data_IF_526142174404
#
_entry.id   IF_526142174404
#
_cell.length_a   1.000
_cell.length_b   1.000
_cell.length_c   1.000
_cell.angle_alpha   90.00
_cell.angle_beta   90.00
_cell.angle_gamma   90.00
#
_symmetry.space_group_name_H-M   'P 1'
#
loop_
_entity.id
_entity.type
_entity.pdbx_description
1 polymer ?
#
# COMPACT_ATOMS: atom_id res chain seq x y z
N UNK A 1 -1.41 -18.85 8.11
CA UNK A 1 -1.15 -18.57 10.03
C UNK A 1 -1.58 -19.96 10.04
N UNK A 2 -0.79 -20.58 11.38
CA UNK A 2 -0.65 -21.72 12.33
C UNK A 2 -1.43 -21.19 12.94
N UNK A 3 -2.57 -22.02 13.55
CA UNK A 3 -3.42 -21.44 14.38
C UNK A 3 -2.45 -20.64 15.82
N UNK A 4 -2.59 -20.07 16.62
CA UNK A 4 -1.91 -19.80 17.76
C UNK A 4 -2.21 -21.03 18.82
N UNK A 5 -1.25 -22.01 18.48
CA UNK A 5 -0.96 -23.07 19.46
C UNK A 5 -2.08 -22.80 20.91
N UNK A 6 -3.02 -23.55 20.78
CA UNK A 6 -3.80 -23.98 21.83
C UNK A 6 -2.88 -24.32 22.99
N UNK A 7 -2.69 -23.41 24.28
CA UNK A 7 -2.01 -24.16 25.50
C UNK A 7 -2.83 -25.21 26.03
N UNK A 8 -2.36 -26.68 25.52
CA UNK A 8 -2.52 -28.17 25.30
C UNK A 8 -2.42 -28.16 27.29
N UNK A 9 -3.50 -28.24 28.16
CA UNK A 9 -3.25 -29.27 29.48
C UNK A 9 -4.30 -30.02 28.73
N UNK A 10 -3.67 -31.17 28.60
CA UNK A 10 -4.87 -32.59 28.65
C UNK A 10 -5.60 -32.74 29.55
N UNK A 11 -6.94 -32.64 29.30
CA UNK A 11 -8.04 -33.77 30.54
C UNK A 11 -9.37 -33.61 29.86
N UNK A 12 -9.33 -34.67 29.16
CA UNK A 12 -11.28 -35.15 28.97
C UNK A 12 -12.21 -34.60 29.30
N UNK A 13 -12.93 -35.13 27.67
CA UNK A 13 -14.07 -35.58 27.76
C UNK A 13 -15.46 -34.44 28.22
N UNK A 14 -15.90 -34.28 26.84
CA UNK A 14 -17.48 -34.47 26.97
C UNK A 14 -17.91 -33.82 25.52
N UNK A 15 -18.11 -34.80 24.74
CA UNK A 15 -18.84 -34.59 23.53
C UNK A 15 -20.00 -34.30 23.54
N UNK A 16 -20.69 -32.87 23.43
CA UNK A 16 -21.26 -32.24 22.86
C UNK A 16 -21.34 -31.80 21.69
N UNK A 17 -22.73 -32.21 20.37
CA UNK A 17 -22.97 -32.15 18.93
C UNK A 17 -22.12 -30.79 18.20
N UNK A 18 -20.80 -30.38 17.78
CA UNK A 18 -20.98 -29.49 17.40
C UNK A 18 -21.64 -29.15 15.64
N UNK A 19 -22.59 -28.25 15.38
CA UNK A 19 -23.45 -27.99 13.73
C UNK A 19 -22.11 -27.91 13.29
N UNK A 20 -21.07 -28.52 12.88
CA UNK A 20 -20.56 -27.77 10.94
C UNK A 20 -21.78 -28.13 9.80
N UNK A 21 -21.30 -27.47 8.53
CA UNK A 21 -20.31 -27.10 8.31
C UNK A 21 -20.14 -25.62 7.63
N UNK A 22 -19.08 -25.30 7.18
CA UNK A 22 -19.05 -24.23 6.06
C UNK A 22 -19.10 -22.66 6.95
N UNK A 23 -18.34 -22.46 7.90
CA UNK A 23 -18.55 -21.32 8.37
C UNK A 23 -16.96 -20.60 7.78
N UNK A 24 -16.44 -20.28 6.70
CA UNK A 24 -15.56 -19.32 6.49
C UNK A 24 -15.62 -18.30 7.37
N UNK A 25 -14.68 -17.89 7.88
CA UNK A 25 -14.01 -16.94 8.66
C UNK A 25 -14.42 -15.14 7.68
N UNK A 26 -15.17 -15.10 8.35
CA UNK A 26 -16.04 -13.15 7.63
C UNK A 26 -14.94 -12.57 8.13
N UNK A 27 -13.86 -12.60 7.13
CA UNK A 27 -12.66 -11.03 7.91
C UNK A 27 -12.78 -10.40 6.88
N UNK A 28 -12.86 -8.94 7.71
CA UNK A 28 -12.69 -7.88 7.06
C UNK A 28 -12.25 -7.47 5.81
N UNK A 29 -13.35 -7.42 4.69
CA UNK A 29 -12.67 -7.41 3.09
C UNK A 29 -12.81 -5.85 3.03
N UNK A 30 -12.21 -5.05 2.81
CA UNK A 30 -12.34 -3.70 2.26
C UNK A 30 -11.73 -3.60 1.02
N UNK A 31 -12.55 -3.46 -0.43
CA UNK A 31 -11.79 -3.36 -1.81
C UNK A 31 -11.53 -2.24 -1.70
N UNK A 32 -10.08 -2.07 -2.23
CA UNK A 32 -9.60 -0.41 -2.82
C UNK A 32 -10.50 -0.51 -3.40
N UNK A 33 -10.15 1.41 -3.82
CA UNK A 33 -11.39 1.78 -4.97
C UNK A 33 -11.34 1.03 -6.53
N UNK A 34 -11.92 0.38 -6.65
CA UNK A 34 -11.95 0.22 -8.52
C UNK A 34 -12.66 1.37 -8.65
N UNK A 35 -11.68 2.16 -9.69
CA UNK A 35 -12.16 3.38 -10.87
C UNK A 35 -13.49 3.28 -10.87
N UNK A 36 -14.60 4.63 -10.76
CA UNK A 36 -15.62 4.37 -11.62
C UNK A 36 -16.11 3.69 -12.64
N UNK A 37 -16.54 2.74 -12.64
CA UNK A 37 -17.46 1.89 -13.77
C UNK A 37 -18.78 2.64 -14.15
N UNK A 38 -18.80 3.58 -14.95
CA UNK A 38 -19.79 4.15 -16.08
C UNK A 38 -21.03 3.42 -15.32
N UNK A 39 -22.30 4.41 -14.84
CA UNK A 39 -23.56 4.27 -14.87
C UNK A 39 -24.06 2.75 -15.52
N UNK A 40 -24.68 1.89 -15.13
CA UNK A 40 -26.11 1.80 -15.21
C UNK A 40 -26.80 1.09 -13.49
N UNK A 41 -27.89 1.67 -13.49
CA UNK A 41 -28.62 1.42 -12.65
C UNK A 41 -28.50 -0.24 -12.37
N UNK A 42 -28.39 -1.00 -11.30
CA UNK A 42 -29.09 -2.23 -10.87
C UNK A 42 -29.29 -2.65 -9.36
N UNK A 43 -30.65 -2.09 -9.58
CA UNK A 43 -30.82 -2.87 -7.99
C UNK A 43 -30.76 -3.98 -7.45
N UNK A 44 -30.10 -4.42 -6.22
CA UNK A 44 -30.36 -5.17 -5.45
C UNK A 44 -28.79 -5.42 -4.47
N UNK A 45 -28.92 -5.34 -3.41
CA UNK A 45 -27.58 -5.49 -2.63
C UNK A 45 -27.21 -6.93 -2.48
N UNK A 46 -26.25 -7.05 -3.17
CA UNK A 46 -25.52 -8.11 -3.22
C UNK A 46 -23.63 -7.99 -2.96
N UNK A 47 -23.31 -8.09 -1.66
CA UNK A 47 -21.51 -8.04 -1.25
C UNK A 47 -20.84 -9.50 -2.55
N UNK A 48 -20.64 -8.81 -3.34
CA UNK A 48 -19.36 -9.74 -3.94
C UNK A 48 -18.49 -10.28 -3.37
N UNK A 49 -18.45 -11.41 -2.53
CA UNK A 49 -17.94 -11.97 -1.93
C UNK A 49 -16.71 -12.51 -2.98
N UNK A 50 -15.55 -11.82 -3.06
CA UNK A 50 -14.70 -11.67 -3.24
C UNK A 50 -13.15 -13.10 -2.99
N UNK A 51 -13.91 -13.90 -2.31
CA UNK A 51 -12.61 -15.36 -1.61
C UNK A 51 -13.06 -16.24 -2.90
N UNK A 52 -13.31 -15.55 -4.27
CA UNK A 52 -13.10 -16.63 -5.41
C UNK A 52 -12.58 -15.98 -6.45
N UNK A 53 -11.83 -15.05 -6.75
CA UNK A 53 -11.95 -14.67 -8.19
C UNK A 53 -10.52 -14.64 -8.21
N UNK A 54 -10.00 -16.13 -7.61
CA UNK A 54 -8.58 -16.99 -8.36
C UNK A 54 -8.70 -17.62 -9.72
N UNK A 55 -9.87 -16.87 -10.31
CA UNK A 55 -9.87 -17.39 -11.80
C UNK A 55 -9.42 -16.53 -12.79
N UNK A 56 -8.86 -16.67 -14.09
CA UNK A 56 -8.43 -16.00 -14.90
C UNK A 56 -7.25 -15.12 -14.38
N UNK A 57 -5.83 -16.07 -14.22
CA UNK A 57 -4.47 -15.74 -14.73
C UNK A 57 -3.79 -16.79 -14.83
N UNK A 58 -2.73 -16.23 -16.02
CA UNK A 58 -1.61 -17.43 -16.88
C UNK A 58 -0.42 -18.15 -15.87
N UNK A 59 0.27 -18.78 -16.41
CA UNK A 59 1.03 -19.67 -15.91
C UNK A 59 2.85 -18.61 -15.45
N UNK A 60 2.93 -18.20 -16.18
CA UNK A 60 3.51 -16.94 -16.09
C UNK A 60 3.48 -15.64 -15.47
N UNK A 61 4.80 -14.85 -14.87
CA UNK A 61 4.77 -13.53 -14.19
C UNK A 61 4.17 -12.64 -15.83
N UNK A 62 2.99 -12.15 -15.40
CA UNK A 62 2.21 -10.92 -16.26
C UNK A 62 3.32 -9.69 -15.82
N UNK A 63 3.34 -8.95 -17.43
CA UNK A 63 4.07 -7.83 -16.95
C UNK A 63 2.76 -6.88 -17.40
N UNK A 64 2.70 -5.76 -16.81
CA UNK A 64 1.18 -5.03 -16.93
C UNK A 64 2.01 -3.74 -16.29
N UNK A 65 1.45 -2.56 -17.19
CA UNK A 65 1.29 -1.00 -16.65
C UNK A 65 0.60 -0.80 -15.30
N UNK A 66 1.32 -0.29 -14.83
CA UNK A 66 0.59 0.55 -13.67
C UNK A 66 -0.42 1.87 -13.92
N UNK A 67 -1.88 1.50 -13.72
CA UNK A 67 -2.66 2.91 -13.83
C UNK A 67 -2.62 3.94 -12.99
N UNK A 68 -2.23 4.63 -13.85
CA UNK A 68 -1.99 6.16 -12.62
C UNK A 68 -2.71 7.41 -13.58
N UNK A 69 -3.58 7.80 -12.51
CA UNK A 69 -4.37 8.84 -12.93
C UNK A 69 -4.13 10.44 -12.64
N UNK A 70 -3.85 11.59 -13.95
CA UNK A 70 -3.62 12.83 -13.60
C UNK A 70 -4.23 13.96 -13.93
N UNK A 71 -4.97 14.50 -12.84
CA UNK A 71 -6.24 15.05 -13.51
C UNK A 71 -7.17 14.66 -14.33
N UNK A 72 -7.93 13.47 -13.68
CA UNK A 72 -8.96 12.52 -14.17
C UNK A 72 -8.57 11.86 -15.30
N UNK A 73 -7.44 11.94 -16.17
CA UNK A 73 -6.84 11.41 -17.51
C UNK A 73 -5.92 10.39 -17.13
N UNK A 74 -6.11 9.24 -17.92
CA UNK A 74 -4.96 8.17 -17.36
C UNK A 74 -3.77 8.75 -18.17
N UNK A 75 -2.75 8.31 -16.98
CA UNK A 75 -1.40 8.38 -17.90
C UNK A 75 -1.36 7.00 -19.15
N UNK A 76 -0.96 7.32 -19.98
CA UNK A 76 -0.23 6.40 -21.29
C UNK A 76 1.30 7.10 -21.63
N UNK A 77 1.89 5.81 -20.92
CA UNK A 77 3.36 6.03 -21.71
C UNK A 77 3.37 5.54 -23.12
N UNK A 78 4.25 6.93 -23.66
CA UNK A 78 4.31 6.95 -25.33
C UNK A 78 5.44 5.73 -25.65
N UNK A 79 4.94 5.30 -26.74
CA UNK A 79 5.29 3.68 -27.01
C UNK A 79 5.80 2.92 -26.08
N UNK A 80 4.33 2.22 -25.27
CA UNK A 80 4.22 1.43 -24.04
C UNK A 80 4.55 0.19 -25.03
N UNK A 81 5.14 -0.12 -26.38
CA UNK A 81 5.24 -1.52 -26.57
C UNK A 81 6.92 -1.51 -26.93
N UNK A 82 7.59 -0.03 -27.11
CA UNK A 82 8.80 0.26 -27.04
C UNK A 82 9.50 0.24 -25.81
N UNK A 83 8.83 0.11 -24.40
CA UNK A 83 9.59 0.28 -23.12
C UNK A 83 8.67 -0.57 -22.44
N UNK A 84 8.93 -2.19 -23.10
CA UNK A 84 8.81 -3.17 -21.64
C UNK A 84 9.33 -3.12 -20.86
N UNK A 85 10.71 -2.75 -20.63
CA UNK A 85 11.73 -2.46 -19.33
C UNK A 85 10.67 -1.75 -18.11
N UNK A 86 9.81 -0.70 -18.54
CA UNK A 86 9.01 -0.07 -17.15
C UNK A 86 7.71 -0.46 -16.91
N UNK A 87 7.70 -1.97 -17.66
CA UNK A 87 6.65 -2.63 -16.61
C UNK A 87 6.56 -3.21 -15.65
N UNK A 88 5.60 -3.48 -14.49
CA UNK A 88 5.46 -3.99 -13.62
C UNK A 88 5.24 -5.42 -13.62
N UNK A 89 6.23 -6.18 -13.27
CA UNK A 89 6.18 -7.84 -13.07
C UNK A 89 4.83 -7.94 -12.18
N UNK A 90 4.15 -8.48 -12.38
CA UNK A 90 2.93 -9.16 -11.48
C UNK A 90 2.61 -10.68 -11.01
N UNK A 91 3.16 -10.80 -10.00
CA UNK A 91 2.73 -12.44 -9.23
C UNK A 91 1.77 -13.12 -9.98
N UNK A 92 2.18 -14.10 -10.27
CA UNK A 92 0.87 -15.51 -10.94
C UNK A 92 -0.32 -15.54 -9.81
N UNK A 93 -1.40 -15.96 -10.52
CA UNK A 93 -2.98 -15.79 -9.79
C UNK A 93 -2.53 -17.17 -8.65
N UNK A 94 -1.64 -18.06 -9.33
CA UNK A 94 -1.55 -19.57 -8.86
C UNK A 94 -0.81 -19.59 -7.14
N UNK A 95 -1.38 -19.53 -6.27
CA UNK A 95 -0.55 -19.89 -5.02
C UNK A 95 0.17 -21.10 -4.62
N UNK A 96 0.40 -21.89 -5.94
CA UNK A 96 0.82 -23.13 -5.48
C UNK A 96 2.08 -22.84 -6.26
N UNK A 97 2.15 -21.55 -7.30
CA UNK A 97 3.87 -21.36 -8.48
C UNK A 97 4.01 -20.28 -6.92
N UNK A 98 5.52 -20.95 -7.33
CA UNK A 98 6.44 -20.21 -6.23
C UNK A 98 7.36 -18.82 -7.73
N UNK A 99 7.52 -18.11 -6.47
CA UNK A 99 8.48 -16.58 -7.28
C UNK A 99 9.98 -17.06 -7.87
N UNK A 100 10.62 -18.30 -7.15
CA UNK A 100 11.63 -18.97 -7.04
C UNK A 100 12.27 -19.33 -8.32
N UNK A 101 13.20 -18.67 -9.17
CA UNK A 101 13.54 -19.34 -10.57
C UNK A 101 12.74 -19.18 -11.77
N UNK A 102 11.48 -18.41 -11.45
CA UNK A 102 10.55 -17.91 -12.41
C UNK A 102 11.13 -17.42 -13.48
N UNK A 103 10.86 -17.90 -14.92
CA UNK A 103 11.46 -17.17 -16.44
C UNK A 103 13.29 -17.05 -16.14
N UNK A 104 13.53 -17.91 -15.59
CA UNK A 104 15.23 -18.32 -15.69
C UNK A 104 15.78 -17.71 -14.87
N UNK A 105 15.01 -17.25 -13.37
CA UNK A 105 15.64 -16.14 -12.42
C UNK A 105 15.87 -14.75 -12.38
N UNK A 106 15.11 -14.05 -13.55
CA UNK A 106 15.31 -12.43 -13.81
C UNK A 106 15.03 -12.25 -12.92
N UNK A 107 13.87 -12.57 -11.97
CA UNK A 107 13.41 -11.92 -10.64
C UNK A 107 13.60 -12.37 -9.38
N UNK A 108 15.00 -13.03 -9.00
CA UNK A 108 15.12 -13.45 -7.84
C UNK A 108 15.93 -12.30 -7.09
N UNK A 109 16.14 -11.55 -7.98
CA UNK A 109 16.72 -10.16 -6.75
C UNK A 109 15.90 -8.97 -6.23
N UNK A 110 14.51 -9.48 -6.77
CA UNK A 110 13.05 -8.94 -5.72
C UNK A 110 13.05 -9.42 -4.70
N UNK A 111 13.54 -8.51 -3.51
CA UNK A 111 12.93 -9.09 -1.85
C UNK A 111 11.47 -9.84 -1.47
N UNK A 112 12.27 -10.79 -1.08
CA UNK A 112 10.58 -11.75 -1.29
C UNK A 112 10.39 -12.41 -0.02
N UNK A 113 9.14 -12.65 -0.02
CA UNK A 113 8.48 -13.20 0.99
C UNK A 113 8.42 -12.40 2.32
N UNK A 114 8.12 -11.31 2.57
CA UNK A 114 7.59 -10.47 3.24
C UNK A 114 6.19 -10.71 4.39
N UNK A 115 6.21 -11.23 5.88
CA UNK A 115 5.25 -11.59 6.09
C UNK A 115 5.56 -11.89 7.44
N UNK A 116 4.35 -12.06 7.96
CA UNK A 116 4.53 -11.87 9.63
C UNK A 116 5.81 -13.31 10.12
N UNK A 117 6.88 -12.39 11.27
CA UNK A 117 7.83 -13.20 11.15
C UNK A 117 7.69 -13.79 12.74
N UNK A 118 6.57 -13.34 12.99
CA UNK A 118 6.42 -14.07 14.99
C UNK A 118 5.63 -14.94 14.72
N UNK A 119 5.53 -15.75 15.68
CA UNK A 119 5.01 -17.40 16.27
C UNK A 119 4.12 -16.34 17.29
N UNK A 120 4.35 -15.60 17.83
CA UNK A 120 3.56 -14.53 18.95
C UNK A 120 2.18 -14.23 18.31
N UNK A 121 1.15 -13.81 18.97
CA UNK A 121 -0.31 -13.77 18.20
C UNK A 121 -0.49 -12.19 19.05
N UNK A 122 0.69 -11.32 19.81
CA UNK A 122 0.84 -9.78 20.21
C UNK A 122 2.25 -9.52 19.41
N UNK A 123 3.13 -10.77 18.74
CA UNK A 123 3.98 -9.72 17.76
C UNK A 123 3.52 -9.28 16.80
N UNK A 124 4.06 -8.18 16.36
CA UNK A 124 4.04 -7.48 14.97
C UNK A 124 4.62 -8.02 14.42
N UNK A 125 5.98 -8.29 14.69
CA UNK A 125 7.29 -8.53 14.04
C UNK A 125 7.01 -9.15 12.53
N UNK A 126 7.70 -8.57 11.72
CA UNK A 126 7.87 -8.62 10.04
C UNK A 126 9.26 -9.02 9.60
N UNK A 127 9.19 -9.76 8.63
CA UNK A 127 10.56 -9.80 8.10
C UNK A 127 10.44 -10.71 6.63
N UNK A 128 11.48 -10.57 5.92
CA UNK A 128 11.59 -11.69 4.37
C UNK A 128 11.98 -12.60 4.88
N UNK A 129 10.87 -13.78 4.21
CA UNK A 129 11.43 -14.75 4.56
C UNK A 129 11.70 -15.49 3.23
N UNK A 130 12.68 -16.62 3.86
CA UNK A 130 13.54 -17.83 2.50
C UNK A 130 12.20 -17.99 1.54
N UNK A 131 11.47 -18.79 2.75
CA UNK A 131 10.44 -19.46 1.71
C UNK A 131 9.07 -18.97 2.28
N UNK A 132 7.85 -19.29 1.25
CA UNK A 132 6.42 -19.15 1.36
C UNK A 132 5.84 -19.59 2.59
N UNK A 133 5.39 -18.58 3.10
CA UNK A 133 4.33 -19.71 4.39
C UNK A 133 2.82 -19.94 4.15
N UNK A 134 2.33 -21.26 4.71
CA UNK A 134 1.21 -21.66 4.20
C UNK A 134 -0.03 -21.00 5.18
N UNK A 135 -1.07 -20.63 4.76
CA UNK A 135 -2.44 -20.41 5.74
C UNK A 135 -2.98 -22.10 5.47
N UNK A 136 -3.88 -21.57 6.54
CA UNK A 136 -5.15 -22.24 7.14
C UNK A 136 -6.46 -22.15 6.74
N UNK A 137 -7.07 -23.41 6.02
CA UNK A 137 -7.90 -22.85 5.22
C UNK A 137 -9.16 -23.65 6.11
N UNK A 138 -8.87 -24.33 7.17
CA UNK A 138 -10.41 -25.05 7.98
C UNK A 138 -10.01 -26.51 7.65
N UNK A 139 -10.49 -27.41 8.13
CA UNK A 139 -10.63 -28.80 8.39
C UNK A 139 -8.82 -29.50 8.03
N UNK A 140 -8.06 -29.19 9.14
CA UNK A 140 -6.59 -29.06 8.66
C UNK A 140 -6.07 -29.12 7.50
N UNK A 141 -6.47 -28.19 6.36
CA UNK A 141 -5.71 -28.33 5.41
C UNK A 141 -4.85 -26.71 5.77
N UNK A 142 -3.86 -26.53 4.86
CA UNK A 142 -2.85 -25.96 4.71
C UNK A 142 -2.91 -25.43 3.32
N UNK A 143 -2.80 -24.05 2.82
CA UNK A 143 -2.79 -23.95 1.66
C UNK A 143 -1.41 -22.68 1.88
N UNK A 144 -0.51 -22.98 0.26
CA UNK A 144 0.22 -21.65 0.48
C UNK A 144 -0.43 -20.54 0.65
N UNK A 145 0.22 -19.50 1.16
CA UNK A 145 -0.26 -18.13 1.90
C UNK A 145 -0.06 -17.08 0.50
N UNK A 146 -1.04 -16.50 -0.18
CA UNK A 146 -0.94 -15.46 -1.53
C UNK A 146 0.06 -14.52 -0.65
N UNK A 147 1.06 -14.06 -2.23
CA UNK A 147 1.98 -13.05 -2.11
C UNK A 147 1.68 -12.98 -3.24
N UNK A 148 2.11 -11.03 -3.49
CA UNK A 148 1.82 -9.92 -4.93
C UNK A 148 3.21 -9.56 -4.57
N UNK A 149 3.69 -9.37 -5.82
CA UNK A 149 4.77 -8.10 -6.05
C UNK A 149 4.05 -7.03 -5.52
N UNK A 150 5.11 -6.09 -4.87
CA UNK A 150 4.52 -4.88 -4.65
C UNK A 150 5.41 -3.49 -4.54
N UNK A 151 4.33 -2.69 -4.95
CA UNK A 151 5.48 -1.21 -5.35
C UNK A 151 5.80 -0.70 -4.01
N UNK A 152 6.47 -0.76 -3.64
CA UNK A 152 6.88 -0.07 -2.34
C UNK A 152 6.52 1.69 -2.09
N UNK A 153 6.46 2.20 -2.66
CA UNK A 153 5.85 3.56 -3.20
C UNK A 153 4.95 3.13 -3.98
N UNK A 154 3.91 3.35 -3.81
CA UNK A 154 2.35 3.26 -4.36
C UNK A 154 2.51 4.77 -6.04
N UNK A 155 2.21 3.98 -7.04
CA UNK A 155 1.85 4.70 -8.05
C UNK A 155 1.23 5.91 -8.12
N UNK A 156 -0.14 5.80 -7.51
CA UNK A 156 -1.45 6.49 -6.97
C UNK A 156 -1.24 7.60 -6.71
N UNK A 157 -0.10 8.07 -5.76
CA UNK A 157 0.34 8.90 -4.78
C UNK A 157 1.50 10.11 -5.82
N UNK A 158 2.03 9.75 -7.01
CA UNK A 158 2.62 9.99 -8.28
C UNK A 158 1.00 11.08 -8.32
N UNK A 159 0.51 10.44 -9.02
CA UNK A 159 -1.09 10.95 -9.50
C UNK A 159 -1.67 12.26 -8.58
N UNK A 160 -2.12 11.95 -7.38
CA UNK A 160 -2.43 12.13 -6.63
C UNK A 160 -1.18 13.98 -5.92
N UNK A 161 -0.02 13.73 -6.21
CA UNK A 161 0.81 15.04 -6.36
C UNK A 161 0.23 16.29 -7.24
N UNK A 162 0.11 15.71 -8.53
CA UNK A 162 -0.62 16.42 -9.35
C UNK A 162 -1.51 17.09 -9.31
N UNK A 163 -2.71 15.83 -8.95
CA UNK A 163 -4.59 16.10 -9.44
C UNK A 163 -4.58 16.87 -7.92
N UNK A 164 -4.19 16.63 -6.55
CA UNK A 164 -4.59 17.34 -5.42
C UNK A 164 -4.27 18.52 -4.82
N UNK A 165 -2.29 17.91 -4.80
CA UNK A 165 -1.58 18.85 -4.01
C UNK A 165 -1.19 19.78 -4.41
N UNK A 166 -0.92 19.72 -5.48
CA UNK A 166 -0.68 20.85 -6.45
C UNK A 166 -2.00 21.82 -7.04
N UNK A 167 -3.15 20.94 -7.13
CA UNK A 167 -4.55 21.63 -7.33
C UNK A 167 -5.06 22.26 -6.89
N UNK A 168 -5.03 21.90 -5.63
CA UNK A 168 -6.05 21.85 -4.79
C UNK A 168 -5.52 22.54 -3.24
N UNK A 169 -4.39 22.16 -2.98
CA UNK A 169 -3.37 22.72 -2.58
C UNK A 169 -4.01 21.38 -0.91
N UNK A 170 -4.39 20.38 -1.22
CA UNK A 170 -4.42 19.81 -0.25
C UNK A 170 -4.97 18.47 -0.38
N UNK A 171 -4.68 17.22 0.02
CA UNK A 171 -4.93 15.71 -0.53
C UNK A 171 -6.11 15.25 0.51
N UNK A 172 -6.78 14.13 -0.55
CA UNK A 172 -8.03 13.21 0.23
C UNK A 172 -8.11 12.61 1.63
N UNK A 173 -8.56 13.38 2.24
CA UNK A 173 -8.64 12.41 3.94
C UNK A 173 -7.37 13.21 4.51
N UNK A 174 -6.34 14.17 4.49
CA UNK A 174 -5.49 14.66 4.83
C UNK A 174 -5.53 14.81 6.19
N UNK A 175 -5.18 14.24 7.12
CA UNK A 175 -5.38 14.67 8.96
C UNK A 175 -4.07 15.53 9.32
N UNK A 176 -4.07 16.39 9.96
CA UNK A 176 -5.42 17.67 10.02
C UNK A 176 -5.75 17.97 9.07
N UNK A 177 -7.01 18.03 8.51
CA UNK A 177 -7.45 19.08 7.36
C UNK A 177 -7.22 20.16 7.38
N UNK A 178 -6.82 21.03 6.55
CA UNK A 178 -6.12 22.27 6.52
C UNK A 178 -7.05 23.12 5.79
N UNK A 179 -8.06 22.97 6.00
CA UNK A 179 -9.35 23.70 5.83
C UNK A 179 -9.89 24.21 4.18
N UNK A 180 -9.67 25.56 3.74
CA UNK A 180 -10.23 25.53 2.50
C UNK A 180 -8.38 26.43 2.18
N UNK A 181 -8.51 25.53 1.15
CA UNK A 181 -6.95 26.07 0.25
C UNK A 181 -7.11 26.01 -1.27
N UNK A 182 -5.94 26.47 -1.81
CA UNK A 182 -6.04 26.95 -3.08
C UNK A 182 -4.77 26.34 -4.02
N UNK A 183 -4.86 25.56 -4.96
CA UNK A 183 -3.63 25.15 -5.94
C UNK A 183 -2.69 26.19 -6.17
N UNK A 184 -1.54 25.75 -6.61
CA UNK A 184 -0.75 26.50 -6.92
C UNK A 184 -0.29 26.27 -8.09
N UNK A 185 -1.22 25.80 -9.01
CA UNK A 185 -1.17 25.81 -10.42
C UNK A 185 -2.58 24.85 -10.60
N UNK A 186 -3.09 24.82 -11.84
CA UNK A 186 -4.29 23.73 -12.47
C UNK A 186 -4.01 23.20 -13.20
N UNK A 187 -4.83 22.14 -13.66
CA UNK A 187 -4.97 21.27 -14.56
C UNK A 187 -4.39 21.47 -15.67
N UNK A 188 -4.74 22.43 -16.25
CA UNK A 188 -4.12 22.93 -17.99
C UNK A 188 -2.98 23.09 -17.58
N UNK A 189 -2.25 23.49 -16.35
CA UNK A 189 -0.96 23.85 -16.78
C UNK A 189 -0.29 22.26 -16.34
N UNK A 190 -0.55 21.73 -15.56
CA UNK A 190 0.05 20.13 -15.59
C UNK A 190 -0.49 19.33 -16.40
N UNK A 191 -1.49 19.87 -17.98
CA UNK A 191 -1.39 19.06 -18.99
C UNK A 191 -0.66 19.16 -19.87
N UNK A 192 -0.07 20.52 -19.80
CA UNK A 192 0.84 21.61 -20.67
C UNK A 192 2.02 21.17 -20.11
N UNK A 193 2.73 21.17 -19.03
CA UNK A 193 3.74 20.97 -18.48
C UNK A 193 4.65 19.55 -17.79
N UNK A 194 3.74 18.70 -17.27
CA UNK A 194 3.64 17.39 -17.17
C UNK A 194 3.51 16.42 -18.05
N UNK A 195 2.41 16.35 -18.58
CA UNK A 195 1.88 15.20 -19.47
C UNK A 195 2.05 15.62 -20.94
N UNK A 196 1.98 16.70 -21.70
CA UNK A 196 2.24 16.70 -22.76
C UNK A 196 4.04 16.61 -23.30
N UNK A 197 4.10 15.91 -24.75
CA UNK A 197 5.76 15.48 -25.27
C UNK A 197 5.41 16.94 -26.34
N UNK A 198 4.89 17.79 -26.84
CA UNK A 198 4.86 18.21 -28.03
C UNK A 198 5.04 19.88 -27.58
N UNK A 199 6.04 20.36 -26.58
CA UNK A 199 6.27 21.66 -26.50
C UNK A 199 8.21 21.45 -26.82
N UNK A 200 8.05 22.34 -27.73
CA UNK A 200 9.27 22.57 -28.68
C UNK A 200 10.54 22.75 -27.87
N UNK A 201 10.16 22.69 -26.60
CA UNK A 201 11.51 23.06 -25.90
C UNK A 201 11.57 22.12 -24.56
N UNK A 202 10.64 20.95 -24.68
CA UNK A 202 10.96 19.78 -23.96
C UNK A 202 12.12 18.87 -23.98
N UNK A 203 12.82 19.06 -22.45
CA UNK A 203 14.27 18.23 -22.73
C UNK A 203 14.12 17.06 -22.15
N UNK A 204 13.14 16.37 -22.10
CA UNK A 204 12.65 15.26 -21.22
C UNK A 204 12.86 13.95 -22.33
N UNK A 205 13.23 13.03 -21.78
CA UNK A 205 13.91 11.78 -22.83
C UNK A 205 13.43 10.64 -22.08
N UNK A 206 13.35 9.74 -22.70
CA UNK A 206 13.18 7.89 -21.94
C UNK A 206 14.85 7.89 -21.47
N UNK A 207 14.64 7.72 -20.09
CA UNK A 207 15.76 7.23 -19.64
C UNK A 207 16.28 6.16 -19.96
N UNK A 208 15.87 5.32 -20.79
CA UNK A 208 16.34 4.20 -21.21
C UNK A 208 16.85 4.48 -23.21
N UNK A 209 15.96 5.44 -23.42
CA UNK A 209 16.34 5.61 -24.76
C UNK A 209 16.20 7.24 -25.14
N UNK A 210 17.53 7.87 -24.48
CA UNK A 210 17.22 9.10 -24.95
C UNK A 210 17.04 10.16 -26.33
N UNK A 211 17.42 9.37 -26.92
CA UNK A 211 17.04 9.98 -28.64
C UNK A 211 15.09 9.77 -28.48
N UNK A 212 14.63 9.59 -27.92
CA UNK A 212 12.95 9.40 -27.69
C UNK A 212 12.27 10.34 -26.75
N UNK A 213 11.38 11.61 -26.87
CA UNK A 213 10.86 12.18 -26.33
C UNK A 213 10.20 11.43 -25.34
N UNK A 214 9.82 11.95 -24.19
CA UNK A 214 8.58 11.65 -23.40
C UNK A 214 8.18 13.01 -22.32
N UNK A 215 7.15 12.49 -22.01
CA UNK A 215 6.18 13.91 -20.91
C UNK A 215 7.40 13.75 -19.74
N UNK A 216 7.59 14.63 -18.91
CA UNK A 216 7.87 14.81 -17.56
C UNK A 216 7.16 13.50 -16.53
N UNK A 217 6.07 13.76 -16.81
CA UNK A 217 5.37 12.65 -15.58
C UNK A 217 5.86 10.93 -16.55
N UNK A 218 6.17 10.61 -17.56
CA UNK A 218 6.45 9.51 -18.07
C UNK A 218 8.05 9.28 -17.54
N UNK A 219 8.83 10.07 -17.39
CA UNK A 219 10.17 10.29 -16.78
C UNK A 219 10.00 10.05 -15.17
N UNK A 220 8.95 10.60 -14.71
CA UNK A 220 8.88 10.49 -13.13
C UNK A 220 8.11 8.70 -12.44
N UNK A 221 7.35 8.39 -13.62
CA UNK A 221 6.81 7.11 -13.50
C UNK A 221 7.88 6.07 -13.77
N UNK A 222 8.97 5.98 -14.41
CA UNK A 222 10.04 5.28 -14.19
C UNK A 222 10.66 4.99 -13.34
N UNK A 223 10.21 6.28 -12.06
CA UNK A 223 11.05 5.57 -11.14
C UNK A 223 10.58 5.07 -10.20
N UNK A 224 9.41 4.79 -10.49
CA UNK A 224 8.34 3.55 -9.61
C UNK A 224 9.18 2.39 -9.70
N UNK A 225 8.57 1.00 -8.58
CA UNK A 225 9.24 -0.43 -8.86
C UNK A 225 8.60 -0.76 -10.04
N UNK A 226 9.61 -1.50 -11.21
CA UNK A 226 9.37 -2.32 -12.33
C UNK A 226 10.50 -2.73 -12.95
N UNK A 227 10.47 -3.51 -14.25
CA UNK A 227 11.10 -3.99 -14.58
C UNK A 227 12.99 -3.85 -14.59
N UNK A 228 12.72 -2.35 -14.48
CA UNK A 228 14.06 -1.77 -14.88
C UNK A 228 14.41 -0.94 -13.31
N UNK A 229 13.46 -0.87 -12.33
CA UNK A 229 14.26 -0.83 -11.31
C UNK A 229 13.20 -1.90 -9.93
N UNK A 230 14.15 -3.10 -10.22
CA UNK A 230 13.60 -4.66 -9.21
C UNK A 230 13.93 -4.02 -7.81
N UNK A 231 14.83 -3.48 -7.53
CA UNK A 231 15.68 -2.80 -6.41
C UNK A 231 14.39 -2.04 -5.53
N UNK A 232 13.53 -1.40 -6.73
CA UNK A 232 12.07 -0.97 -6.26
C UNK A 232 11.36 -1.63 -5.50
N UNK A 233 11.19 -2.68 -5.49
CA UNK A 233 9.95 -3.98 -5.38
C UNK A 233 10.33 -4.99 -4.77
N UNK A 234 9.53 -5.38 -4.10
CA UNK A 234 9.31 -6.17 -2.72
C UNK A 234 8.25 -7.68 -3.51
N UNK A 235 7.58 -8.46 -2.53
CA UNK A 235 7.07 -9.96 -2.38
C UNK A 235 6.11 -9.57 -0.83
N UNK A 236 5.36 -8.78 -0.93
CA UNK A 236 4.22 -8.80 -0.06
C UNK A 236 3.30 -10.26 -0.03
N UNK A 237 2.40 -10.20 1.04
CA UNK A 237 1.67 -11.36 1.51
C UNK A 237 0.56 -10.10 1.27
N UNK A 238 -0.45 -10.82 -0.01
CA UNK A 238 -1.45 -10.05 -0.22
C UNK A 238 -2.70 -9.30 0.49
N UNK A 239 -2.83 -9.46 1.46
CA UNK A 239 -3.78 -9.02 2.96
C UNK A 239 -3.12 -7.74 3.21
N UNK A 240 -1.71 -7.96 3.43
CA UNK A 240 -1.02 -6.78 3.85
C UNK A 240 -0.44 -5.85 3.09
N UNK A 241 -0.68 -6.32 1.78
CA UNK A 241 -0.54 -5.03 0.49
C UNK A 241 -1.55 -4.34 0.02
N UNK A 242 -2.90 -5.08 0.33
CA UNK A 242 -4.13 -4.31 0.23
C UNK A 242 -4.42 -3.39 1.43
N UNK A 243 -3.69 -3.74 3.05
CA UNK A 243 -3.77 -2.88 3.46
C UNK A 243 -2.91 -1.72 3.94
N UNK A 244 -1.93 -2.21 2.76
CA UNK A 244 -0.68 -0.74 2.58
C UNK A 244 -0.98 0.17 1.96
N UNK A 245 -2.00 -0.19 0.53
CA UNK A 245 -2.56 0.62 -0.45
C UNK A 245 -3.79 1.70 0.64
N UNK A 246 -4.14 1.12 1.38
CA UNK A 246 -5.00 1.90 2.52
C UNK A 246 -4.43 3.13 3.52
N UNK A 247 -3.04 2.84 3.69
CA UNK A 247 -2.11 4.07 4.30
C UNK A 247 -2.19 4.78 3.47
N UNK A 248 -1.51 4.80 2.52
CA UNK A 248 -1.31 5.92 1.21
C UNK A 248 -2.30 6.51 0.82
N UNK A 249 -4.09 6.22 0.44
CA UNK A 249 -5.18 6.61 0.06
C UNK A 249 -5.32 7.00 1.29
N UNK A 250 -5.22 7.26 2.63
CA UNK A 250 -5.21 7.60 4.15
C UNK A 250 -6.88 7.49 4.64
N UNK A 251 -7.13 5.75 4.45
CA UNK A 251 -7.97 5.73 4.88
C UNK A 251 -7.85 4.62 5.94
N UNK A 252 -8.87 4.16 6.49
CA UNK A 252 -8.91 3.50 7.58
C UNK A 252 -8.38 2.14 7.37
N UNK A 253 -7.68 1.19 7.63
CA UNK A 253 -7.66 -0.41 7.74
C UNK A 253 -8.96 -1.35 7.92
N UNK A 254 -9.51 -0.73 8.28
CA UNK A 254 -10.88 -1.48 8.94
C UNK A 254 -12.39 -0.24 8.46
N UNK A 255 -13.47 -1.33 8.12
CA UNK A 255 -14.71 -0.93 8.28
C UNK A 255 -15.44 -0.51 9.70
N UNK A 256 -15.51 0.48 10.32
CA UNK A 256 -16.61 0.58 11.54
C UNK A 256 -17.71 -0.24 11.85
N UNK A 257 -18.31 -0.10 10.80
CA UNK A 257 -19.52 -1.18 11.27
C UNK A 257 -19.22 -3.26 10.81
N UNK A 258 -18.32 -2.84 9.82
CA UNK A 258 -18.00 -4.53 10.17
C UNK A 258 -17.33 -5.10 11.07
N UNK A 259 -16.37 -4.41 11.62
CA UNK A 259 -15.23 -4.49 12.80
C UNK A 259 -15.98 -4.73 14.33
N UNK A 260 -17.27 -3.90 14.09
CA UNK A 260 -17.95 -4.49 15.41
C UNK A 260 -19.25 -5.90 15.24
N UNK A 261 -19.01 -5.75 14.40
CA UNK A 261 -19.79 -7.36 13.83
C UNK A 261 -19.02 -8.56 14.11
N UNK A 262 -17.65 -8.63 13.90
CA UNK A 262 -16.27 -9.48 14.28
C UNK A 262 -16.39 -10.43 15.48
N UNK A 263 -16.05 -11.35 14.67
CA UNK A 263 -15.50 -12.16 16.04
C UNK A 263 -14.27 -11.57 17.05
N UNK A 264 -14.20 -11.76 18.25
CA UNK A 264 -12.40 -11.43 18.57
C UNK A 264 -11.30 -11.41 18.21
N UNK A 265 -11.37 -13.03 17.05
CA UNK A 265 -10.35 -13.33 16.89
C UNK A 265 -9.87 -12.54 15.27
N UNK A 266 -11.50 -12.34 14.91
CA UNK A 266 -11.25 -11.74 13.87
C UNK A 266 -10.68 -10.08 13.54
N UNK A 267 -11.51 -9.63 14.77
CA UNK A 267 -10.94 -8.34 15.53
C UNK A 267 -9.73 -8.17 15.46
N UNK A 268 -8.93 -9.36 16.17
CA UNK A 268 -6.91 -9.07 16.40
C UNK A 268 -6.76 -9.19 15.56
N UNK A 269 -7.17 -10.13 14.10
CA UNK A 269 -6.60 -10.27 13.24
C UNK A 269 -6.39 -9.09 12.32
N UNK A 270 -7.59 -8.14 12.49
CA UNK A 270 -7.40 -7.10 11.84
C UNK A 270 -6.55 -6.05 12.08
N UNK A 271 -6.34 -5.85 13.35
CA UNK A 271 -6.01 -4.74 14.54
C UNK A 271 -3.67 -5.46 14.20
N UNK A 272 -3.55 -6.84 13.95
CA UNK A 272 -2.52 -7.43 13.69
C UNK A 272 -1.92 -7.47 12.43
N UNK A 273 -2.66 -7.24 11.57
CA UNK A 273 -2.34 -6.74 10.11
C UNK A 273 -1.45 -5.31 9.89
N UNK A 274 -3.10 -4.50 10.69
CA UNK A 274 -2.44 -3.12 10.50
C UNK A 274 -0.98 -2.78 11.29
N UNK A 275 -0.37 -3.64 12.47
CA UNK A 275 0.50 -3.23 13.20
C UNK A 275 2.14 -4.29 12.36
N UNK A 276 1.53 -4.93 11.71
CA UNK A 276 2.20 -5.87 10.50
C UNK A 276 2.66 -4.94 8.91
N UNK A 277 1.55 -3.82 8.63
CA UNK A 277 2.01 -2.67 7.37
C UNK A 277 2.88 -1.91 8.37
N UNK A 278 2.77 -1.59 9.01
CA UNK A 278 3.73 -0.57 9.80
C UNK A 278 4.85 -0.75 9.97
N UNK A 279 4.86 -2.11 10.65
CA UNK A 279 6.15 -2.69 11.15
C UNK A 279 6.82 -2.87 9.50
N UNK A 280 6.26 -3.32 8.78
CA UNK A 280 6.81 -3.13 7.20
C UNK A 280 7.42 -2.16 6.45
N UNK A 281 6.32 -0.76 6.67
CA UNK A 281 7.12 0.35 6.07
C UNK A 281 8.11 1.18 7.15
N UNK A 282 8.83 0.47 8.38
CA UNK A 282 9.56 0.76 8.95
C UNK A 282 10.64 0.01 9.06
N UNK A 283 10.83 -1.08 8.55
CA UNK A 283 11.76 -2.27 8.01
C UNK A 283 13.19 -1.32 7.10
N UNK A 284 14.32 -1.60 7.44
CA UNK A 284 15.45 -0.82 6.78
C UNK A 284 15.67 -0.34 5.40
N UNK A 285 15.08 -2.24 4.98
CA UNK A 285 15.29 -2.28 3.51
C UNK A 285 14.05 -1.61 2.67
N UNK A 286 12.98 -1.86 3.23
CA UNK A 286 11.94 -1.30 2.92
C UNK A 286 12.00 -0.15 2.46
N UNK A 287 12.10 0.97 3.71
CA UNK A 287 12.21 2.00 4.06
C UNK A 287 13.14 2.96 2.86
N UNK A 288 14.51 1.88 3.01
CA UNK A 288 15.27 1.89 1.57
C UNK A 288 14.68 2.49 0.21
N UNK A 289 13.91 1.29 -0.29
CA UNK A 289 13.52 1.14 -1.04
C UNK A 289 12.05 2.02 -1.70
N UNK A 290 11.51 2.56 -0.62
CA UNK A 290 10.64 3.60 -0.68
C UNK A 290 11.29 4.88 -0.68
N UNK A 291 12.23 5.40 -0.23
CA UNK A 291 13.28 6.51 -0.46
C UNK A 291 14.29 6.53 -1.74
N UNK A 292 14.72 6.08 -2.37
CA UNK A 292 15.16 5.62 -3.55
C UNK A 292 14.16 5.90 -4.56
N UNK A 293 12.79 5.14 -4.56
CA UNK A 293 11.59 6.18 -5.12
C UNK A 293 11.72 7.52 -4.99
N UNK A 294 11.17 7.86 -3.92
CA UNK A 294 11.16 9.18 -3.19
C UNK A 294 12.71 9.93 -3.99
N UNK A 295 13.39 9.82 -3.88
CA UNK A 295 14.67 10.33 -4.34
C UNK A 295 14.63 10.20 -5.77
N UNK A 296 14.53 9.59 -6.51
CA UNK A 296 14.57 9.38 -8.12
C UNK A 296 13.66 10.20 -8.78
N UNK A 297 12.13 10.75 -7.65
CA UNK A 297 11.07 11.48 -8.28
C UNK A 297 11.61 13.04 -8.23
N UNK A 298 12.47 13.16 -6.58
CA UNK A 298 12.33 14.56 -6.32
C UNK A 298 13.85 14.79 -7.05
N UNK A 299 14.99 14.17 -7.59
CA UNK A 299 16.04 14.32 -8.38
C UNK A 299 15.30 14.81 -10.08
N UNK A 300 14.50 14.46 -10.54
CA UNK A 300 13.87 14.77 -11.80
C UNK A 300 13.30 16.18 -11.80
N UNK A 301 12.43 16.16 -10.99
CA UNK A 301 11.40 17.31 -10.12
C UNK A 301 12.51 18.68 -10.45
N UNK A 302 13.75 18.45 -9.53
CA UNK A 302 14.44 19.52 -9.13
C UNK A 302 15.51 19.76 -10.48
N UNK A 303 15.53 18.88 -11.73
CA UNK A 303 16.06 19.59 -12.60
C UNK A 303 14.98 19.95 -14.06
N UNK A 304 13.60 19.90 -13.73
CA UNK A 304 12.21 20.50 -13.88
C UNK A 304 12.18 21.55 -13.71
N UNK A 305 12.38 21.92 -12.22
CA UNK A 305 12.33 23.72 -11.71
C UNK A 305 13.23 24.29 -11.94
N UNK A 306 14.76 23.31 -12.29
CA UNK A 306 15.97 24.23 -12.96
C UNK A 306 15.61 25.11 -14.26
N UNK A 307 14.87 24.12 -15.23
CA UNK A 307 14.99 24.35 -16.53
C UNK A 307 13.19 25.41 -16.69
N UNK A 308 12.29 24.82 -16.12
CA UNK A 308 11.34 25.28 -16.04
C UNK A 308 11.28 27.30 -15.45
N UNK A 309 12.19 27.22 -14.78
CA UNK A 309 12.62 29.24 -14.36
C UNK A 309 12.99 29.56 -15.46
N UNK A 310 13.57 29.19 -16.34
CA UNK A 310 14.45 29.47 -17.30
C UNK A 310 13.41 29.67 -18.53
N UNK A 311 12.57 28.65 -18.81
CA UNK A 311 11.48 28.81 -19.83
C UNK A 311 10.05 29.29 -19.65
N UNK A 312 9.74 29.57 -18.52
CA UNK A 312 8.35 29.39 -18.30
C UNK A 312 7.79 31.22 -18.78
N UNK A 313 6.68 31.56 -19.46
CA UNK A 313 6.41 32.76 -19.44
C UNK A 313 5.85 33.68 -18.11
N UNK A 314 5.33 34.63 -18.39
CA UNK A 314 5.28 35.77 -17.44
C UNK A 314 4.08 35.34 -17.07
N UNK A 315 3.12 34.79 -17.20
CA UNK A 315 1.98 34.51 -16.77
C UNK A 315 1.66 33.19 -16.07
N UNK A 316 2.58 32.36 -16.48
CA UNK A 316 2.94 31.00 -15.59
C UNK A 316 3.57 31.01 -14.04
N UNK A 317 2.19 30.17 -13.47
CA UNK A 317 2.60 29.82 -12.60
C UNK A 317 4.12 29.47 -11.44
N UNK A 318 4.41 30.49 -10.17
CA UNK A 318 5.94 30.27 -9.24
C UNK A 318 5.52 28.86 -8.64
N UNK A 319 6.64 27.67 -9.64
CA UNK A 319 6.24 26.90 -8.09
C UNK A 319 7.91 25.69 -8.61
N UNK A 320 7.71 25.37 -7.11
CA UNK A 320 9.24 24.40 -7.30
C UNK A 320 8.48 23.46 -6.65
N UNK A 321 8.76 22.15 -7.86
CA UNK A 321 7.96 20.78 -7.95
C UNK A 321 8.83 20.22 -6.76
N UNK A 322 10.04 20.15 -7.03
CA UNK A 322 10.83 19.75 -5.62
C UNK A 322 10.63 19.75 -4.18
N UNK A 323 10.14 21.01 -3.96
CA UNK A 323 10.03 21.25 -2.73
C UNK A 323 8.56 20.74 -2.22
N UNK A 324 7.79 21.11 -3.56
CA UNK A 324 6.63 20.44 -3.24
C UNK A 324 6.25 19.20 -2.82
N UNK A 325 6.94 18.32 -3.56
CA UNK A 325 7.11 17.08 -3.61
C UNK A 325 7.75 16.03 -2.28
N UNK A 326 8.72 16.90 -1.67
CA UNK A 326 9.24 16.86 -0.44
C UNK A 326 7.95 17.22 1.00
N UNK A 327 7.34 18.01 0.57
CA UNK A 327 6.18 18.53 1.48
C UNK A 327 5.04 17.45 1.49
N UNK A 328 4.58 17.12 0.19
CA UNK A 328 3.25 16.08 -0.10
C UNK A 328 3.81 15.15 0.88
N UNK A 329 4.77 14.38 0.34
CA UNK A 329 5.11 12.55 0.70
C UNK A 329 5.27 12.78 2.46
N UNK A 330 5.49 14.51 3.03
CA UNK A 330 5.76 14.44 4.70
C UNK A 330 4.17 14.38 5.07
N UNK A 331 3.32 15.23 4.12
CA UNK A 331 1.59 15.68 4.80
C UNK A 331 1.53 13.98 4.87
N UNK A 332 1.59 13.21 3.60
CA UNK A 332 0.52 11.71 3.31
C UNK A 332 1.02 10.92 4.15
N UNK A 333 2.60 10.69 4.88
CA UNK A 333 3.22 10.43 5.78
C UNK A 333 2.76 10.08 7.29
N UNK A 334 2.58 11.72 7.78
CA UNK A 334 1.77 11.91 9.14
C UNK A 334 0.55 12.01 9.39
N UNK A 335 -0.26 12.27 8.04
CA UNK A 335 -1.78 11.92 7.84
C UNK A 335 -1.36 10.58 8.15
N UNK A 336 -1.28 9.93 7.47
CA UNK A 336 -1.60 8.15 7.59
C UNK A 336 -0.88 7.67 9.13
N UNK A 337 0.07 8.05 9.91
CA UNK A 337 0.29 7.61 11.17
C UNK A 337 -0.67 8.50 12.03
N UNK A 338 -1.34 9.39 11.97
CA UNK A 338 -2.90 10.20 12.76
C UNK A 338 -3.89 9.65 12.54
N UNK A 339 -4.30 9.34 11.45
CA UNK A 339 -5.33 8.48 11.34
C UNK A 339 -4.87 6.73 11.60
N UNK A 340 -4.10 6.10 11.59
CA UNK A 340 -4.14 5.06 12.07
C UNK A 340 -3.77 4.88 13.70
N UNK A 341 -3.46 5.59 14.12
CA UNK A 341 -3.07 5.91 15.70
C UNK A 341 -4.75 6.36 16.43
N UNK A 342 -5.34 6.68 15.53
CA UNK A 342 -6.73 7.37 16.33
C UNK A 342 -7.51 6.19 16.11
N UNK A 343 -7.26 5.69 14.83
CA UNK A 343 -8.24 3.95 14.25
C UNK A 343 -7.76 2.88 15.06
N UNK A 344 -6.33 2.55 15.58
CA UNK A 344 -6.01 1.61 16.76
C UNK A 344 -7.06 2.28 18.26
N UNK A 345 -6.47 3.50 18.88
CA UNK A 345 -7.68 3.74 20.23
C UNK A 345 -8.97 3.06 19.57
N UNK A 346 -9.71 3.85 18.22
CA UNK A 346 -11.12 3.50 18.16
C UNK A 346 -11.23 1.63 18.19
N UNK A 347 -10.64 1.05 17.59
CA UNK A 347 -10.86 -0.66 17.10
C UNK A 347 -10.00 -1.31 18.76
N UNK A 348 -9.23 -0.59 19.39
CA UNK A 348 -9.03 -0.97 21.22
C UNK A 348 -10.36 -0.91 21.77
N UNK A 349 -11.07 0.53 21.87
CA UNK A 349 -12.53 0.90 22.73
C UNK A 349 -13.10 0.11 22.02
N UNK A 350 -13.62 -0.65 20.62
CA UNK A 350 -14.76 -1.02 20.32
C UNK A 350 -14.78 -2.77 20.08
N UNK A 351 -13.41 -3.19 20.80
CA UNK A 351 -13.29 -4.44 20.80
C UNK A 351 -14.64 -5.35 21.31
N UNK A 352 -14.87 -6.66 20.95
CA UNK A 352 -15.63 -7.40 21.89
C UNK A 352 -14.84 -7.95 22.87
N UNK A 353 -15.77 -7.12 24.28
CA UNK A 353 -15.56 -7.94 25.44
C UNK A 353 -16.08 -8.90 26.05
N UNK A 354 -16.17 -10.04 26.40
CA UNK A 354 -17.01 -11.14 26.94
C UNK A 354 -17.27 -9.92 28.32
N UNK A 355 -18.60 -10.13 28.78
CA UNK A 355 -19.03 -8.62 29.63
C UNK A 355 -18.77 -9.86 31.14
N UNK A 356 -18.60 -10.49 31.00
CA UNK A 356 -18.91 -11.68 32.84
C UNK A 356 -17.30 -11.41 33.72
N UNK A 357 -16.09 -11.26 32.79
CA UNK A 357 -15.22 -11.04 33.48
C UNK A 357 -14.17 -10.10 32.69
N UNK A 358 -14.15 -8.44 33.43
CA UNK A 358 -13.51 -7.85 32.51
C UNK A 358 -12.21 -7.13 32.70
N UNK A 359 -11.45 -8.43 33.61
CA UNK A 359 -9.98 -8.19 34.20
C UNK A 359 -9.10 -9.87 33.74
N UNK A 360 -9.81 -10.71 33.24
CA UNK A 360 -9.09 -11.78 33.22
C UNK A 360 -9.18 -12.99 32.37
N UNK A 361 -9.94 -12.93 31.32
CA UNK A 361 -9.74 -13.51 29.96
C UNK A 361 -8.55 -13.36 29.15
N UNK A 362 -8.06 -14.32 28.70
CA UNK A 362 -6.64 -14.69 28.04
C UNK A 362 -6.70 -14.06 26.99
N UNK A 363 -7.49 -13.14 26.39
CA UNK A 363 -7.98 -12.78 25.28
C UNK A 363 -7.77 -10.69 25.54
N UNK A 364 -8.60 -10.20 26.96
CA UNK A 364 -8.32 -9.26 27.20
C UNK A 364 -6.78 -9.09 28.09
N UNK A 365 -6.15 -9.80 27.78
CA UNK A 365 -4.64 -9.92 28.34
C UNK A 365 -3.68 -9.23 27.13
N UNK A 366 -4.37 -9.85 26.07
CA UNK A 366 -3.70 -9.75 24.76
C UNK A 366 -3.96 -8.43 23.98
N UNK A 367 -4.72 -8.01 24.32
CA UNK A 367 -5.26 -6.31 23.84
C UNK A 367 -4.41 -5.45 25.15
N UNK A 368 -4.28 -5.56 26.38
CA UNK A 368 -3.90 -4.90 27.11
C UNK A 368 -2.22 -5.18 27.05
N UNK A 369 -1.58 -6.21 26.79
CA UNK A 369 -0.51 -6.17 26.86
C UNK A 369 0.40 -5.44 25.00
N UNK A 370 -0.53 -5.80 23.83
CA UNK A 370 -0.21 -4.83 22.50
C UNK A 370 -0.51 -3.48 22.72
N UNK A 371 -1.30 -3.19 23.38
CA UNK A 371 -1.48 -1.43 23.99
C UNK A 371 -0.04 -0.90 24.55
N UNK A 372 0.31 -1.91 25.99
CA UNK A 372 1.29 -1.36 26.43
C UNK A 372 2.70 -1.37 25.71
N UNK A 373 2.58 -2.89 24.70
CA UNK A 373 3.90 -3.03 23.83
C UNK A 373 3.71 -1.43 22.73
N UNK A 374 2.72 -1.70 22.28
CA UNK A 374 2.52 -0.19 21.17
C UNK A 374 2.90 1.50 21.72
N UNK A 375 2.47 1.09 23.07
CA UNK A 375 3.06 2.51 23.38
C UNK A 375 4.16 2.77 23.89
N UNK A 376 4.90 1.52 24.39
CA UNK A 376 6.40 1.59 24.25
C UNK A 376 7.35 1.41 23.19
N UNK A 377 7.04 0.52 22.32
CA UNK A 377 7.39 0.30 20.80
C UNK A 377 7.37 1.63 19.76
N UNK A 378 6.29 2.33 19.53
CA UNK A 378 5.95 3.22 18.95
C UNK A 378 5.23 2.78 17.45
N UNK A 379 4.94 1.59 17.16
CA UNK A 379 4.99 0.83 15.73
C UNK A 379 4.12 1.44 14.88
N UNK A 380 3.30 2.38 15.38
CA UNK A 380 2.17 2.93 14.73
C UNK A 380 3.25 4.81 14.13
N UNK A 381 4.50 4.53 13.62
CA UNK A 381 5.19 5.87 13.64
C UNK A 381 5.87 5.57 11.81
N UNK A 382 6.01 6.84 11.23
CA UNK A 382 7.18 6.27 9.76
C UNK A 382 8.06 8.01 9.60
N UNK A 383 8.85 7.76 11.02
CA UNK A 383 10.05 9.09 11.12
C UNK A 383 11.01 8.54 10.58
N UNK A 384 11.63 7.57 9.84
CA UNK A 384 12.99 7.45 9.41
C UNK A 384 13.26 8.42 8.18
N UNK A 385 14.25 8.73 8.49
CA UNK A 385 14.70 9.56 7.32
C UNK A 385 15.29 9.12 6.11
N UNK A 386 15.00 10.28 5.39
CA UNK A 386 15.48 10.24 3.74
C UNK A 386 16.04 11.33 3.18
N UNK A 387 17.15 11.76 2.49
CA UNK A 387 17.48 12.68 1.94
C UNK A 387 16.87 13.57 1.43
N UNK A 388 15.94 15.18 1.72
CA UNK A 388 15.23 15.83 0.79
C UNK A 388 14.06 15.62 1.59
N UNK A 389 13.76 14.61 2.30
CA UNK A 389 11.98 14.54 3.25
C UNK A 389 12.46 15.29 4.66
N UNK A 390 11.48 15.88 5.04
CA UNK A 390 11.22 16.76 5.97
C UNK A 390 10.98 15.98 7.10
N UNK A 391 11.62 16.43 8.38
CA UNK A 391 11.49 15.11 9.49
C UNK A 391 9.79 15.25 9.63
N UNK A 392 9.19 13.81 10.70
CA UNK A 392 8.00 14.08 11.22
C UNK A 392 7.75 15.15 11.72
N UNK A 393 6.33 15.71 11.96
CA UNK A 393 5.77 17.04 12.54
C UNK A 393 5.29 16.23 13.75
N UNK A 394 5.03 14.37 13.91
CA UNK A 394 4.23 13.93 15.10
C UNK A 394 5.34 13.52 15.91
N UNK A 395 4.72 14.24 17.07
CA UNK A 395 5.06 13.56 18.09
C UNK A 395 4.87 12.29 19.21
#
# INVERSE_FOLDING_TARGET
>A
MPPCSKCTSEDDRDEEDWPGPNAILKRDQMEGDALPEKTEKKVGGESVDHLNDLHARAGVVKDAWKDVYVCGKLYEAPNKRGSPQYKFPQFPKDVMKVWDGVDGGIYDSISRYWGNSSADCVGWSIGAKRTRDQTHVGNGVFLPSAYQTEHVYEGQNLGQFFTEWLTRGQIQRQSPSPGTTTGKVDCDWVEDWIMNVDSVDFPWTNPSNPGEAYPLFGTLYTELGNNHHKDRLAILQERLNRKKENIFDLANSYSPGVYTGLSTDEQWMTVKEIGLTFSYMNDDTIWGMWCDTFKGVYDRLDRFDKWYTVVKGPDDPDVTLAEEWAKYNRIVLDSAVRIYRAGWDWTYEKRRTNSVAFLLTPEEGKWRLIRTLNSKTNVFHLKKLCTNLPPTTIV
#
